data_IF_029526780302
#
_entry.id   IF_029526780302
#
_cell.length_a   1.000
_cell.length_b   1.000
_cell.length_c   1.000
_cell.angle_alpha   90.00
_cell.angle_beta   90.00
_cell.angle_gamma   90.00
#
_symmetry.space_group_name_H-M   'P 1'
#
loop_
_entity.id
_entity.type
_entity.pdbx_description
1 polymer ?
#
# COMPACT_ATOMS: atom_id res chain seq x y z
N UNK A 1 0.42 -10.16 -13.39
CA UNK A 1 0.08 -8.91 -13.22
C UNK A 1 -2.09 -9.04 -13.41
N UNK A 2 -2.32 -8.31 -12.45
CA UNK A 2 -3.56 -7.40 -12.97
C UNK A 2 -4.04 -6.30 -13.56
N UNK A 3 -4.87 -6.09 -14.69
CA UNK A 3 -5.62 -5.01 -15.65
C UNK A 3 -6.54 -5.07 -14.96
N UNK A 4 -6.57 -3.54 -14.51
CA UNK A 4 -8.12 -2.78 -13.84
C UNK A 4 -8.16 -2.64 -12.69
N UNK A 5 -9.68 -3.22 -12.35
CA UNK A 5 -9.99 -3.41 -11.27
C UNK A 5 -9.46 -3.86 -10.00
N UNK A 6 -9.48 -3.75 -8.99
CA UNK A 6 -9.03 -4.38 -7.37
C UNK A 6 -9.81 -4.75 -6.65
N UNK A 7 -9.85 -5.77 -6.43
CA UNK A 7 -11.13 -6.39 -5.69
C UNK A 7 -11.23 -5.32 -4.40
N UNK A 8 -12.63 -5.05 -3.83
CA UNK A 8 -12.68 -4.45 -3.20
C UNK A 8 -12.47 -5.23 -1.97
N UNK A 9 -12.89 -4.75 -0.46
CA UNK A 9 -12.80 -5.53 1.08
C UNK A 9 -12.46 -4.84 1.81
N UNK A 10 -14.14 -4.83 2.23
CA UNK A 10 -14.59 -3.64 3.08
C UNK A 10 -13.94 -4.31 4.95
N UNK A 11 -13.49 -5.62 5.50
CA UNK A 11 -12.97 -5.95 6.53
C UNK A 11 -11.47 -5.87 6.19
N UNK A 12 -11.03 -5.40 5.27
CA UNK A 12 -9.17 -5.21 4.76
C UNK A 12 -9.28 -3.78 5.40
N UNK A 13 -10.24 -3.01 4.51
CA UNK A 13 -10.06 -1.21 4.21
C UNK A 13 -10.46 -1.29 5.79
N UNK A 14 -11.39 -1.41 6.62
CA UNK A 14 -11.96 -0.89 7.74
C UNK A 14 -10.33 -1.19 9.32
N UNK A 15 -9.86 -2.64 8.18
CA UNK A 15 -8.64 -2.81 9.33
C UNK A 15 -7.40 -1.70 9.25
N UNK A 16 -7.75 -1.67 7.89
CA UNK A 16 -6.32 -0.53 7.40
C UNK A 16 -6.22 0.51 7.86
N UNK A 17 -7.51 1.11 8.35
CA UNK A 17 -7.92 2.27 8.69
C UNK A 17 -8.03 2.54 10.30
N UNK A 18 -8.10 1.75 10.97
CA UNK A 18 -7.70 1.28 12.39
C UNK A 18 -6.75 1.12 13.21
N UNK A 19 -6.31 -0.30 13.11
CA UNK A 19 -5.30 -1.66 13.72
C UNK A 19 -3.85 -1.12 13.29
N UNK A 20 -4.26 -0.89 11.88
CA UNK A 20 -3.52 -0.86 10.74
C UNK A 20 -2.35 0.21 10.48
N UNK A 21 -3.21 1.30 10.84
CA UNK A 21 -2.98 3.20 11.35
C UNK A 21 -2.34 2.98 11.95
N UNK A 22 -2.52 2.49 13.52
CA UNK A 22 -1.73 2.65 14.71
C UNK A 22 -0.72 1.78 14.64
N UNK A 23 -0.72 0.46 14.59
CA UNK A 23 0.60 -0.14 14.04
C UNK A 23 1.69 0.24 13.24
N UNK A 24 1.37 1.62 12.49
CA UNK A 24 2.18 2.16 11.35
C UNK A 24 2.90 3.31 11.79
N UNK A 25 1.84 4.13 12.76
CA UNK A 25 2.39 5.08 13.50
C UNK A 25 3.46 4.51 14.33
N UNK A 26 3.61 3.63 15.90
CA UNK A 26 4.45 3.59 16.18
C UNK A 26 5.62 2.82 15.51
N UNK A 27 5.33 2.23 14.57
CA UNK A 27 6.92 1.69 13.75
C UNK A 27 7.74 3.18 13.09
N UNK A 28 6.84 3.89 12.78
CA UNK A 28 7.27 4.89 12.54
C UNK A 28 7.72 6.01 13.65
N UNK A 29 7.56 5.97 14.82
CA UNK A 29 8.26 6.46 15.85
C UNK A 29 9.33 5.36 16.17
N UNK A 30 9.49 4.75 16.32
CA UNK A 30 10.24 3.47 16.87
C UNK A 30 11.41 2.97 15.86
N UNK A 31 11.10 2.66 14.53
CA UNK A 31 12.24 2.38 13.54
C UNK A 31 12.73 3.63 12.61
N UNK A 32 14.33 3.83 12.86
CA UNK A 32 14.53 4.94 11.93
C UNK A 32 14.86 4.38 10.52
N UNK A 33 14.00 5.28 9.85
CA UNK A 33 13.80 4.91 8.04
C UNK A 33 13.10 4.14 7.36
N UNK A 34 11.95 4.34 8.81
CA UNK A 34 10.69 3.54 8.58
C UNK A 34 9.60 4.34 7.82
N UNK A 35 8.94 3.95 6.50
CA UNK A 35 8.47 4.75 5.31
C UNK A 35 9.21 5.42 4.46
N UNK A 36 10.27 5.68 4.77
CA UNK A 36 11.00 6.80 3.89
C UNK A 36 10.90 6.25 2.06
N UNK A 37 10.93 7.68 1.47
CA UNK A 37 11.11 7.17 0.06
C UNK A 37 12.42 6.45 -0.63
N UNK A 38 11.74 5.02 -1.66
CA UNK A 38 13.14 4.49 -1.82
C UNK A 38 13.30 3.37 -0.47
N UNK A 39 13.06 2.96 0.48
CA UNK A 39 13.32 1.85 1.20
C UNK A 39 12.67 0.85 0.59
N UNK A 40 11.71 0.67 0.13
CA UNK A 40 11.57 -0.59 -0.79
C UNK A 40 12.47 -1.35 -1.98
N UNK A 41 12.93 -0.20 -2.18
CA UNK A 41 13.89 -0.32 -3.71
C UNK A 41 15.82 -1.47 -2.53
N UNK A 42 16.18 -0.78 -1.57
CA UNK A 42 17.17 -1.05 -0.53
C UNK A 42 16.59 -2.40 -0.20
N UNK A 43 15.22 -2.66 0.65
CA UNK A 43 15.05 -3.94 1.13
C UNK A 43 14.92 -4.98 0.40
N UNK A 44 13.97 -4.76 -0.77
CA UNK A 44 13.70 -5.79 -1.87
C UNK A 44 13.22 -5.15 -2.97
N UNK A 45 14.16 -5.41 -4.17
CA UNK A 45 14.34 -4.78 -5.33
C UNK A 45 13.16 -5.28 -6.20
N UNK A 46 13.02 -6.77 -6.01
CA UNK A 46 12.05 -7.41 -6.84
C UNK A 46 10.96 -6.76 -6.60
N UNK A 47 10.38 -7.01 -5.34
CA UNK A 47 8.98 -6.80 -5.08
C UNK A 47 8.33 -5.37 -5.27
N UNK A 48 9.59 -4.51 -5.39
CA UNK A 48 9.11 -2.84 -5.25
C UNK A 48 9.43 -2.39 -7.34
N UNK A 49 10.08 -3.27 -7.76
CA UNK A 49 9.42 -3.48 -9.26
C UNK A 49 8.12 -3.96 -9.80
N UNK A 50 7.77 -5.56 -8.83
CA UNK A 50 6.25 -6.01 -9.19
C UNK A 50 4.96 -4.53 -8.65
N UNK A 51 5.54 -4.50 -7.78
CA UNK A 51 4.41 -3.45 -7.08
C UNK A 51 4.55 -2.21 -7.81
N UNK A 52 5.65 -1.47 -8.23
CA UNK A 52 5.36 -0.34 -9.07
C UNK A 52 4.63 -0.38 -10.83
N UNK A 53 4.75 -1.65 -11.31
CA UNK A 53 3.89 -2.12 -11.98
C UNK A 53 2.58 -2.36 -12.08
N UNK A 54 2.40 -3.20 -10.51
CA UNK A 54 0.96 -3.56 -10.05
C UNK A 54 0.15 -2.28 -10.09
N UNK A 55 0.60 -1.64 -9.30
CA UNK A 55 -0.25 0.09 -9.28
C UNK A 55 -0.40 1.02 -10.26
N UNK A 56 0.44 0.57 -11.53
CA UNK A 56 0.14 1.55 -12.68
C UNK A 56 -1.14 1.05 -13.55
N UNK A 57 -1.21 -0.63 -13.47
CA UNK A 57 -1.88 -1.53 -14.27
C UNK A 57 -3.01 -1.45 -13.57
N UNK A 58 -3.84 -1.21 -11.76
CA UNK A 58 -4.55 -1.72 -11.34
C UNK A 58 -5.10 -0.42 -10.71
N UNK A 59 -6.73 -0.11 -10.51
CA UNK A 59 -7.09 1.17 -9.94
C UNK A 59 -8.23 0.94 -9.12
N UNK A 60 -8.62 1.49 -7.98
CA UNK A 60 -9.57 0.59 -6.76
C UNK A 60 -11.07 1.81 -7.22
N UNK A 61 -11.93 0.93 -7.07
CA UNK A 61 -13.74 1.39 -7.13
C UNK A 61 -13.78 2.39 -6.70
N UNK A 62 -12.87 2.57 -5.49
CA UNK A 62 -13.39 4.03 -4.76
C UNK A 62 -12.40 5.34 -5.69
N UNK A 63 -11.39 4.84 -6.04
CA UNK A 63 -11.20 6.26 -7.09
C UNK A 63 -12.30 6.72 -8.42
N UNK A 64 -13.45 5.48 -8.53
CA UNK A 64 -14.27 6.04 -9.65
C UNK A 64 -15.34 6.75 -8.65
N UNK A 65 -15.54 6.60 -7.65
CA UNK A 65 -16.70 7.14 -6.87
C UNK A 65 -16.22 8.75 -5.91
N UNK A 66 -14.80 8.62 -6.43
CA UNK A 66 -14.40 10.08 -5.64
C UNK A 66 -14.38 11.29 -6.58
N UNK A 67 -15.91 11.52 -7.31
CA UNK A 67 -15.50 12.23 -8.21
C UNK A 67 -16.53 13.66 -7.33
#
# INVERSE_FOLDING_TARGET
MKFGVRKPSLKKSFSARTTGKAKRQLKKAVVPGYGKKGSGWIKDPKKAAYNKVYNKTSFSLWDIFKK
#
